data_IF_610505579349
#
_entry.id   IF_610505579349
#
_cell.length_a   1.000
_cell.length_b   1.000
_cell.length_c   1.000
_cell.angle_alpha   90.00
_cell.angle_beta   90.00
_cell.angle_gamma   90.00
#
_symmetry.space_group_name_H-M   'P 1'
#
loop_
_entity.id
_entity.type
_entity.pdbx_description
1 polymer ?
#
# COMPACT_ATOMS: atom_id res chain seq x y z
N UNK A 1 2.21 86.14 -3.73
CA UNK A 1 4.11 86.59 -3.38
C UNK A 1 4.53 85.33 -3.88
N UNK A 2 5.42 85.10 -4.85
CA UNK A 2 5.52 85.95 -6.04
C UNK A 2 7.10 87.09 -5.19
N UNK A 3 8.33 86.07 -5.49
CA UNK A 3 9.48 86.83 -6.24
C UNK A 3 9.78 86.14 -7.79
N UNK A 4 9.93 86.88 -8.37
CA UNK A 4 10.63 86.12 -9.66
C UNK A 4 12.14 87.70 -9.52
N UNK A 5 13.23 87.34 -10.76
CA UNK A 5 13.13 87.16 -12.23
C UNK A 5 14.59 86.34 -11.94
N UNK A 6 15.23 86.65 -13.34
CA UNK A 6 14.99 86.66 -14.67
C UNK A 6 15.53 85.46 -15.87
N UNK A 7 15.36 85.60 -17.42
CA UNK A 7 15.57 85.98 -18.32
C UNK A 7 17.76 84.73 -18.40
N UNK A 8 17.77 84.46 -19.47
CA UNK A 8 18.12 84.79 -20.44
C UNK A 8 19.26 83.27 -21.14
N UNK A 9 19.33 83.04 -22.18
CA UNK A 9 18.69 83.52 -23.90
C UNK A 9 19.14 81.84 -25.06
N UNK A 10 17.89 81.99 -26.19
CA UNK A 10 17.70 81.34 -27.24
C UNK A 10 19.26 81.75 -28.15
N UNK A 11 19.65 81.07 -29.22
CA UNK A 11 19.59 80.00 -29.67
C UNK A 11 20.92 80.16 -30.98
N UNK A 12 20.93 78.87 -31.96
CA UNK A 12 21.35 78.53 -33.03
C UNK A 12 22.34 79.04 -33.46
N UNK A 13 23.39 77.73 -33.98
CA UNK A 13 24.19 78.28 -35.39
C UNK A 13 24.85 77.21 -35.55
N UNK A 14 24.22 75.96 -36.93
CA UNK A 14 24.92 75.61 -37.78
C UNK A 14 26.17 75.07 -37.55
N UNK A 15 26.47 73.53 -38.11
CA UNK A 15 25.89 72.48 -38.99
C UNK A 15 27.78 73.02 -40.26
N UNK A 16 27.94 71.69 -40.26
CA UNK A 16 28.29 71.14 -41.33
C UNK A 16 29.99 70.58 -42.14
N UNK A 17 30.10 69.46 -42.15
CA UNK A 17 31.31 68.92 -43.31
C UNK A 17 32.35 69.12 -42.93
N UNK A 18 33.85 68.33 -43.60
CA UNK A 18 33.98 67.19 -43.94
C UNK A 18 34.92 66.27 -43.04
N UNK A 19 34.57 64.93 -43.62
CA UNK A 19 35.89 63.62 -43.82
C UNK A 19 36.89 63.75 -43.34
N UNK A 20 37.41 63.23 -42.17
CA UNK A 20 37.92 62.03 -43.13
C UNK A 20 39.49 61.26 -42.08
N UNK A 21 39.68 60.54 -41.31
CA UNK A 21 40.66 59.66 -41.75
C UNK A 21 40.24 57.72 -40.64
N UNK A 22 40.43 56.76 -41.55
CA UNK A 22 39.71 55.87 -41.16
C UNK A 22 41.44 54.96 -40.53
N UNK A 23 41.03 54.41 -38.94
CA UNK A 23 41.86 52.99 -38.65
C UNK A 23 40.93 52.52 -37.51
N UNK A 24 41.25 51.47 -37.98
CA UNK A 24 40.46 49.99 -37.36
C UNK A 24 40.57 49.99 -35.89
N UNK A 25 39.71 49.90 -34.99
CA UNK A 25 39.28 49.63 -33.99
C UNK A 25 37.89 48.10 -34.11
N UNK A 26 38.28 47.01 -34.29
CA UNK A 26 37.01 46.03 -34.62
C UNK A 26 37.10 45.80 -32.70
N UNK A 27 36.19 46.74 -31.60
CA UNK A 27 35.61 46.25 -31.05
C UNK A 27 34.36 45.29 -31.13
N UNK A 28 35.39 44.26 -30.71
CA UNK A 28 34.50 43.08 -30.43
C UNK A 28 33.20 43.38 -29.83
N UNK A 29 32.10 43.55 -30.25
CA UNK A 29 30.94 43.59 -29.73
C UNK A 29 30.95 42.07 -28.60
N UNK A 30 31.77 41.84 -27.88
CA UNK A 30 31.04 40.68 -26.71
C UNK A 30 29.59 41.23 -26.28
N UNK A 31 28.87 40.76 -27.53
CA UNK A 31 26.99 40.46 -26.91
C UNK A 31 27.57 39.57 -25.69
N UNK A 32 27.42 40.56 -24.58
CA UNK A 32 27.09 39.87 -23.26
C UNK A 32 25.97 39.45 -23.33
N UNK A 33 25.75 38.13 -23.72
CA UNK A 33 24.09 37.42 -23.91
C UNK A 33 23.52 37.47 -22.32
N UNK A 34 22.06 37.84 -22.36
CA UNK A 34 22.27 37.51 -21.15
C UNK A 34 21.53 36.01 -20.66
N UNK A 35 22.58 35.62 -19.84
CA UNK A 35 22.69 34.22 -19.54
C UNK A 35 21.49 34.19 -18.84
N UNK A 36 20.65 33.91 -19.33
CA UNK A 36 19.22 33.92 -18.43
C UNK A 36 18.03 33.18 -19.32
N UNK A 37 18.24 32.01 -18.59
CA UNK A 37 17.26 30.75 -18.82
C UNK A 37 16.31 31.06 -17.89
N UNK A 38 15.47 32.12 -17.41
CA UNK A 38 14.59 32.52 -16.57
C UNK A 38 13.60 31.97 -16.29
N UNK A 39 13.51 30.54 -17.01
CA UNK A 39 12.11 29.35 -16.89
C UNK A 39 12.40 28.15 -15.82
N UNK A 40 13.49 28.30 -14.67
CA UNK A 40 13.56 27.55 -13.84
C UNK A 40 12.53 26.16 -12.95
N UNK A 41 11.24 26.96 -13.80
CA UNK A 41 9.83 25.73 -13.56
C UNK A 41 9.85 24.65 -14.84
N UNK A 42 9.71 23.43 -14.51
CA UNK A 42 9.83 22.61 -15.33
C UNK A 42 8.09 22.05 -15.10
N UNK A 43 7.27 21.65 -16.62
CA UNK A 43 6.40 20.87 -16.75
C UNK A 43 6.37 19.53 -17.09
N UNK A 44 6.00 18.53 -15.94
CA UNK A 44 6.47 17.16 -16.01
C UNK A 44 5.03 16.53 -16.72
N UNK A 45 4.88 15.50 -17.49
CA UNK A 45 3.35 14.62 -18.19
C UNK A 45 4.04 13.15 -17.32
N UNK A 46 2.50 12.93 -16.72
CA UNK A 46 2.31 11.20 -16.48
C UNK A 46 2.55 10.58 -17.65
N UNK A 47 3.06 8.95 -17.36
CA UNK A 47 2.75 8.04 -18.67
C UNK A 47 1.59 8.12 -18.81
N UNK A 48 0.51 8.25 -18.10
CA UNK A 48 -0.92 7.82 -18.27
C UNK A 48 -1.74 9.57 -18.68
N UNK A 49 -0.80 9.99 -18.82
CA UNK A 49 -1.55 11.80 -19.26
C UNK A 49 -2.26 12.39 -18.18
N UNK A 50 -2.59 11.75 -17.38
CA UNK A 50 -3.77 11.77 -16.27
C UNK A 50 -2.96 12.95 -14.96
N UNK A 51 -1.89 12.69 -14.55
CA UNK A 51 -1.12 13.61 -13.85
C UNK A 51 -0.06 14.80 -14.61
N UNK A 52 0.04 15.73 -14.17
CA UNK A 52 0.81 17.19 -14.79
C UNK A 52 1.36 17.86 -13.39
N UNK A 53 2.99 17.44 -13.11
CA UNK A 53 3.78 18.32 -12.15
C UNK A 53 4.23 19.34 -13.01
N UNK A 54 4.46 20.63 -12.11
CA UNK A 54 4.44 21.94 -12.38
C UNK A 54 5.42 21.75 -11.02
N UNK A 55 6.80 22.24 -11.32
CA UNK A 55 8.07 22.61 -9.75
C UNK A 55 8.48 23.23 -10.55
N UNK A 56 9.75 23.25 -9.63
CA UNK A 56 11.29 23.48 -10.39
C UNK A 56 12.05 22.68 -9.56
N UNK A 57 13.59 22.93 -10.38
CA UNK A 57 14.13 21.90 -10.02
C UNK A 57 14.70 21.95 -8.69
N UNK A 58 14.64 21.06 -7.75
CA UNK A 58 15.48 20.99 -6.23
C UNK A 58 16.66 21.93 -6.14
N UNK A 59 16.73 22.81 -5.42
CA UNK A 59 18.00 23.67 -4.73
C UNK A 59 17.78 25.34 -5.28
N UNK A 60 17.25 25.39 -6.80
CA UNK A 60 16.28 26.61 -6.95
C UNK A 60 15.93 27.73 -6.45
N UNK A 61 15.79 28.76 -6.69
CA UNK A 61 15.02 29.95 -5.49
C UNK A 61 13.44 29.38 -5.59
N UNK A 62 12.95 28.89 -6.73
CA UNK A 62 11.28 28.66 -6.62
C UNK A 62 11.08 26.83 -6.08
N UNK A 63 12.29 26.32 -6.27
CA UNK A 63 12.29 24.89 -6.61
C UNK A 63 12.01 24.34 -5.02
N UNK A 64 12.01 22.91 -4.46
CA UNK A 64 12.26 22.35 -3.18
C UNK A 64 13.87 22.52 -2.95
N UNK A 65 13.81 22.76 -1.01
CA UNK A 65 15.09 22.66 -0.89
C UNK A 65 16.28 21.45 -0.98
N UNK A 66 17.19 21.69 -1.39
CA UNK A 66 18.45 21.17 -1.29
C UNK A 66 18.83 19.63 -0.01
N UNK A 67 18.85 18.70 -1.02
CA UNK A 67 18.96 17.61 -0.26
C UNK A 67 19.28 17.58 1.58
N UNK A 68 20.12 18.58 1.18
CA UNK A 68 20.95 18.51 2.79
C UNK A 68 20.56 19.64 3.74
N UNK A 69 19.18 20.52 3.20
CA UNK A 69 18.10 21.36 4.04
C UNK A 69 16.77 20.40 4.63
N UNK A 70 16.79 19.10 4.27
CA UNK A 70 15.81 18.36 4.58
C UNK A 70 15.88 17.98 5.87
N UNK A 71 14.79 17.83 6.81
CA UNK A 71 14.75 17.24 8.10
C UNK A 71 14.06 15.35 7.74
N UNK A 72 14.75 14.85 8.80
CA UNK A 72 14.80 13.22 8.79
C UNK A 72 13.98 12.73 8.30
N UNK A 73 13.21 13.27 9.10
CA UNK A 73 10.94 12.42 8.33
C UNK A 73 10.59 13.15 7.62
N UNK A 74 10.65 14.24 6.42
CA UNK A 74 10.72 14.75 5.09
C UNK A 74 11.17 14.12 3.98
N UNK A 75 10.02 14.48 3.25
CA UNK A 75 10.46 14.13 1.43
C UNK A 75 10.50 15.74 1.06
N UNK A 76 11.85 15.06 -0.12
CA UNK A 76 12.46 16.77 -1.06
C UNK A 76 11.07 16.33 -2.28
N UNK A 77 10.42 17.18 -2.00
CA UNK A 77 9.52 16.87 -3.54
C UNK A 77 9.84 17.39 -4.88
N UNK A 78 10.86 17.13 -5.42
CA UNK A 78 11.22 16.43 -6.96
C UNK A 78 10.15 16.19 -8.04
N UNK A 79 9.97 17.32 -8.82
CA UNK A 79 9.07 16.87 -9.60
C UNK A 79 9.16 15.43 -10.52
N UNK A 80 10.24 15.24 -10.97
CA UNK A 80 10.63 14.05 -11.71
C UNK A 80 10.17 12.70 -10.45
N UNK A 81 10.77 12.27 -9.28
CA UNK A 81 10.10 11.48 -8.59
C UNK A 81 8.90 11.27 -8.10
N UNK A 82 8.12 12.93 -8.15
CA UNK A 82 6.77 12.97 -7.50
C UNK A 82 5.66 12.71 -8.70
N UNK A 83 6.41 12.35 -10.19
CA UNK A 83 5.24 12.26 -11.54
C UNK A 83 5.02 10.33 -11.50
N UNK A 84 6.73 9.91 -10.68
CA UNK A 84 6.89 8.54 -11.07
C UNK A 84 6.39 8.05 -9.30
N UNK A 85 6.10 8.82 -8.65
CA UNK A 85 5.21 8.07 -7.46
C UNK A 85 3.47 8.05 -7.49
N UNK A 86 3.22 9.43 -8.64
CA UNK A 86 1.62 9.71 -8.97
C UNK A 86 1.35 7.95 -9.79
N UNK A 87 2.29 7.71 -10.73
CA UNK A 87 1.53 6.75 -11.61
C UNK A 87 1.81 5.09 -10.32
N UNK A 88 2.69 4.78 -9.85
CA UNK A 88 2.90 4.37 -8.99
C UNK A 88 1.66 3.80 -7.86
N UNK A 89 1.42 4.98 -7.26
CA UNK A 89 0.41 5.38 -6.67
C UNK A 89 -0.55 4.99 -7.35
N UNK A 90 -1.31 5.61 -8.28
CA UNK A 90 -2.22 5.48 -9.30
C UNK A 90 -2.61 3.62 -9.81
N UNK A 91 -1.21 2.96 -9.93
CA UNK A 91 -1.61 1.67 -10.48
C UNK A 91 -2.35 1.30 -9.17
N UNK A 92 -1.03 1.37 -8.14
CA UNK A 92 -1.61 0.06 -6.84
C UNK A 92 -3.00 0.40 -6.37
N UNK A 93 -3.56 1.70 -6.01
CA UNK A 93 -4.84 1.95 -5.76
C UNK A 93 -5.86 1.32 -6.66
N UNK A 94 -5.92 1.57 -7.73
CA UNK A 94 -6.47 0.89 -9.03
C UNK A 94 -6.70 -0.64 -9.10
N UNK A 95 -5.73 -1.24 -8.80
CA UNK A 95 -5.32 -2.64 -8.60
C UNK A 95 -6.55 -3.05 -7.10
N UNK A 96 -6.21 -2.75 -5.99
CA UNK A 96 -6.34 -2.98 -4.89
C UNK A 96 -8.35 -2.12 -4.62
N UNK A 97 -8.60 -1.54 -5.63
CA UNK A 97 -9.87 -0.76 -6.04
C UNK A 97 -10.75 -1.52 -6.78
N UNK A 98 -9.71 -2.85 -7.90
CA UNK A 98 -10.65 -3.34 -8.33
C UNK A 98 -10.61 -2.89 -9.84
N UNK A 99 -10.31 -1.88 -10.09
CA UNK A 99 -10.56 -0.73 -11.37
C UNK A 99 -9.67 -0.75 -12.19
N UNK A 100 -9.96 -0.67 -13.80
CA UNK A 100 -9.53 -0.83 -15.08
C UNK A 100 -8.92 0.85 -15.05
N UNK A 101 -7.90 1.18 -15.98
CA UNK A 101 -7.41 2.43 -15.86
C UNK A 101 -8.16 3.35 -16.88
N UNK A 102 -9.36 4.01 -16.66
CA UNK A 102 -9.96 4.50 -17.60
C UNK A 102 -10.15 5.76 -16.72
N UNK A 103 -9.06 7.09 -16.51
CA UNK A 103 -9.37 7.95 -16.29
C UNK A 103 -10.05 9.03 -16.69
N UNK A 104 -10.70 10.04 -16.45
CA UNK A 104 -11.70 10.87 -16.82
C UNK A 104 -11.08 12.60 -16.77
N UNK A 105 -10.58 12.99 -14.92
CA UNK A 105 -10.11 13.85 -14.63
C UNK A 105 -8.61 14.00 -14.92
N UNK A 106 -8.02 15.23 -15.26
CA UNK A 106 -6.86 15.49 -15.16
C UNK A 106 -6.12 16.05 -13.85
N UNK A 107 -5.59 15.84 -13.21
CA UNK A 107 -4.75 16.31 -11.83
C UNK A 107 -3.64 16.67 -12.16
N UNK A 108 -3.21 17.98 -11.33
CA UNK A 108 -2.40 18.64 -11.79
C UNK A 108 -1.68 19.26 -10.58
N UNK A 109 -0.51 19.12 -10.24
CA UNK A 109 0.29 18.84 -8.95
C UNK A 109 0.97 20.27 -9.26
N UNK A 110 1.25 21.39 -8.16
CA UNK A 110 1.92 22.50 -8.05
C UNK A 110 3.44 22.38 -7.09
N UNK A 111 4.10 22.06 -7.48
CA UNK A 111 5.14 22.19 -6.12
C UNK A 111 5.75 23.43 -6.07
N UNK A 112 5.44 23.80 -4.74
CA UNK A 112 6.14 25.45 -4.56
C UNK A 112 7.00 25.26 -3.04
N UNK A 113 7.84 25.30 -4.06
CA UNK A 113 8.87 25.90 -2.71
C UNK A 113 9.11 26.33 -1.65
N UNK A 114 8.68 27.69 -1.31
CA UNK A 114 8.39 28.35 -0.31
C UNK A 114 7.47 28.17 0.58
N UNK A 115 6.91 27.69 0.34
CA UNK A 115 5.32 27.32 1.84
C UNK A 115 6.36 26.13 2.51
N UNK A 116 5.58 26.74 4.10
CA UNK A 116 6.30 25.66 4.90
C UNK A 116 5.78 24.71 4.94
N UNK A 117 6.87 23.52 5.37
CA UNK A 117 6.22 21.86 5.24
C UNK A 117 5.07 21.69 5.99
N UNK A 118 4.49 22.48 6.91
CA UNK A 118 3.72 21.95 7.77
C UNK A 118 2.47 22.76 7.13
N UNK A 119 2.11 23.41 6.01
CA UNK A 119 1.45 24.01 5.53
C UNK A 119 0.17 23.22 4.81
N UNK A 120 -1.57 23.35 5.16
CA UNK A 120 -1.98 21.59 4.41
C UNK A 120 -2.20 21.62 2.83
N UNK A 121 -1.91 20.68 2.44
CA UNK A 121 -1.97 20.00 1.25
C UNK A 121 -3.02 20.34 0.32
N UNK A 122 -3.88 21.18 -0.14
CA UNK A 122 -5.21 21.95 -0.64
C UNK A 122 -5.15 21.16 -1.79
N UNK A 123 -6.29 20.85 -2.41
CA UNK A 123 -7.15 20.03 -2.90
C UNK A 123 -8.27 20.84 -3.90
N UNK A 124 -8.34 21.21 -4.55
CA UNK A 124 -8.80 21.66 -5.44
C UNK A 124 -9.56 21.03 -6.63
N UNK A 125 -11.28 21.01 -6.75
CA UNK A 125 -11.54 20.16 -7.66
C UNK A 125 -12.47 21.83 -9.25
N UNK A 126 -12.09 21.47 -9.97
CA UNK A 126 -12.50 22.61 -10.96
C UNK A 126 -13.96 21.89 -12.09
N UNK A 127 -14.76 22.08 -11.87
CA UNK A 127 -15.78 21.71 -12.93
C UNK A 127 -15.94 21.88 -14.32
N UNK A 128 -15.41 21.66 -15.38
CA UNK A 128 -15.74 21.88 -16.73
C UNK A 128 -16.18 21.53 -17.46
N UNK A 129 -17.20 21.92 -18.75
CA UNK A 129 -17.98 21.20 -19.46
C UNK A 129 -17.20 20.05 -19.99
N UNK A 130 -16.24 20.15 -19.84
CA UNK A 130 -14.92 18.82 -20.51
C UNK A 130 -15.26 18.12 -19.89
N UNK A 131 -15.34 17.92 -18.65
CA UNK A 131 -15.38 17.08 -17.15
C UNK A 131 -14.18 17.74 -16.08
N UNK A 132 -14.23 17.04 -15.05
CA UNK A 132 -13.71 17.43 -13.57
C UNK A 132 -12.37 17.66 -14.28
N UNK A 133 -11.61 18.57 -13.31
CA UNK A 133 -9.92 18.84 -13.06
C UNK A 133 -9.93 19.00 -11.72
N UNK A 134 -8.31 18.00 -11.36
CA UNK A 134 -8.02 18.50 -10.19
C UNK A 134 -7.05 19.49 -9.94
N UNK A 135 -6.68 20.45 -8.72
CA UNK A 135 -5.38 21.01 -8.72
C UNK A 135 -5.00 20.56 -7.31
N UNK A 136 -3.89 20.58 -6.88
CA UNK A 136 -2.76 19.91 -5.75
C UNK A 136 -2.17 20.79 -5.81
N UNK A 137 -1.83 21.59 -4.58
CA UNK A 137 -0.90 22.07 -4.07
C UNK A 137 0.18 21.67 -3.04
N UNK A 138 1.74 21.48 -2.93
CA UNK A 138 2.25 20.91 -2.32
C UNK A 138 3.71 21.99 -1.77
N UNK A 139 4.16 21.81 -0.80
CA UNK A 139 4.86 22.73 -0.42
C UNK A 139 6.47 21.86 -0.91
N UNK A 140 7.47 22.49 -0.89
CA UNK A 140 8.63 22.03 -1.15
C UNK A 140 9.38 20.84 -0.33
N UNK A 141 8.93 20.55 0.61
CA UNK A 141 9.18 19.25 1.53
C UNK A 141 8.07 19.14 2.39
N UNK A 142 7.91 17.56 2.26
CA UNK A 142 6.24 16.99 2.70
C UNK A 142 7.13 15.82 3.52
N UNK A 143 5.66 15.06 4.35
CA UNK A 143 6.00 13.94 5.51
C UNK A 143 5.23 12.92 3.70
N UNK A 144 5.87 11.81 3.90
CA UNK A 144 5.77 10.87 3.47
C UNK A 144 3.90 10.06 3.46
N UNK A 145 3.61 10.49 4.97
CA UNK A 145 2.40 9.82 4.72
C UNK A 145 1.30 10.89 4.43
N UNK A 146 1.79 12.78 4.43
CA UNK A 146 0.68 13.23 3.79
C UNK A 146 0.62 13.55 2.58
N UNK A 147 1.73 13.15 1.65
CA UNK A 147 2.03 13.16 0.39
C UNK A 147 0.57 11.87 0.05
N UNK A 148 1.15 10.66 0.68
CA UNK A 148 0.28 9.66 0.48
C UNK A 148 -1.81 9.76 0.58
N UNK A 149 -1.84 10.58 1.65
CA UNK A 149 -2.83 11.19 2.01
C UNK A 149 -3.80 12.22 0.40
N UNK A 150 -3.06 12.41 0.20
CA UNK A 150 -3.00 13.45 -0.91
C UNK A 150 -3.53 13.45 -1.99
N UNK A 151 -1.96 12.29 -2.86
CA UNK A 151 -2.82 11.46 -3.84
C UNK A 151 -3.56 10.50 -3.90
N UNK A 152 -4.08 9.83 -2.68
CA UNK A 152 -4.78 9.00 -2.30
C UNK A 152 -6.84 9.82 -2.58
N UNK A 153 -6.71 10.66 -1.83
CA UNK A 153 -7.37 11.88 -2.11
C UNK A 153 -7.79 12.09 -3.53
N UNK A 154 -6.99 12.57 -4.18
CA UNK A 154 -6.92 13.41 -5.78
C UNK A 154 -7.46 12.15 -6.62
N UNK A 155 -7.32 10.96 -6.56
CA UNK A 155 -7.48 9.65 -7.09
C UNK A 155 -9.43 9.36 -6.87
N UNK A 156 -8.93 9.13 -5.62
CA UNK A 156 -10.75 8.43 -4.96
C UNK A 156 -11.36 10.31 -5.35
N UNK A 157 -11.57 11.30 -5.66
CA UNK A 157 -11.81 12.56 -6.07
C UNK A 157 -12.34 12.33 -7.52
N UNK A 158 -11.43 11.67 -8.37
CA UNK A 158 -11.43 11.47 -10.06
C UNK A 158 -12.21 10.39 -10.19
N UNK A 159 -11.71 9.21 -9.13
CA UNK A 159 -13.19 7.92 -9.27
C UNK A 159 -14.28 8.14 -9.42
N UNK A 160 -14.93 8.98 -8.04
CA UNK A 160 -16.32 9.20 -7.70
C UNK A 160 -16.84 10.39 -8.59
N UNK A 161 -15.99 11.05 -9.21
CA UNK A 161 -16.87 12.17 -10.15
C UNK A 161 -17.09 11.38 -11.84
N UNK A 162 -16.35 10.41 -11.89
CA UNK A 162 -16.22 9.45 -13.31
C UNK A 162 -17.77 9.78 -13.43
N UNK A 163 -18.34 10.18 -14.49
CA UNK A 163 -19.75 10.49 -15.13
C UNK A 163 -20.89 11.48 -14.61
N UNK A 164 -19.83 11.89 -13.57
CA UNK A 164 -20.71 13.23 -12.44
C UNK A 164 -21.24 14.15 -13.42
N UNK A 165 -22.52 14.69 -13.55
CA UNK A 165 -22.52 16.10 -14.62
C UNK A 165 -22.81 16.68 -13.66
N UNK A 166 -23.28 16.70 -12.99
CA UNK A 166 -23.46 18.17 -11.78
C UNK A 166 -22.32 18.66 -11.02
N UNK A 167 -22.49 20.26 -10.98
CA UNK A 167 -21.45 20.65 -10.49
C UNK A 167 -20.61 20.74 -9.38
N UNK A 168 -21.22 19.49 -8.52
CA UNK A 168 -21.18 19.41 -6.98
C UNK A 168 -19.98 18.32 -7.13
N UNK A 169 -18.50 18.45 -6.65
CA UNK A 169 -17.54 17.31 -6.60
C UNK A 169 -17.85 16.19 -5.29
N UNK A 170 -18.02 15.14 -5.64
CA UNK A 170 -17.97 13.97 -4.31
C UNK A 170 -16.82 14.44 -3.11
N UNK A 171 -17.82 14.27 -2.12
CA UNK A 171 -17.31 14.13 -0.67
C UNK A 171 -16.54 12.85 -0.20
N UNK A 172 -15.61 12.99 -0.03
CA UNK A 172 -14.61 11.58 0.49
C UNK A 172 -14.09 11.71 1.43
N UNK A 173 -14.99 10.50 2.30
CA UNK A 173 -15.17 10.38 3.67
C UNK A 173 -13.70 10.37 4.27
N UNK A 174 -13.37 10.74 5.25
CA UNK A 174 -11.97 10.86 5.85
C UNK A 174 -11.92 9.54 6.25
N UNK A 175 -12.48 8.45 6.72
CA UNK A 175 -12.48 7.02 6.86
C UNK A 175 -11.86 6.66 5.87
N UNK A 176 -11.91 6.77 4.45
CA UNK A 176 -11.69 5.90 3.32
C UNK A 176 -10.61 6.40 2.69
N UNK A 177 -10.14 7.81 3.10
CA UNK A 177 -8.77 8.50 2.67
C UNK A 177 -7.78 8.40 3.25
N UNK A 178 -8.09 8.62 4.74
CA UNK A 178 -7.12 8.02 5.85
C UNK A 178 -6.88 6.29 5.55
N UNK A 179 -7.85 5.55 5.82
CA UNK A 179 -7.82 4.28 5.47
C UNK A 179 -6.78 3.84 4.21
N UNK A 180 -7.29 4.12 3.11
CA UNK A 180 -6.46 3.54 1.75
C UNK A 180 -5.41 3.82 1.74
N UNK A 181 -4.78 5.39 2.36
CA UNK A 181 -3.58 5.80 2.08
C UNK A 181 -2.60 5.06 3.19
N UNK A 182 -3.06 4.96 4.41
CA UNK A 182 -2.19 4.09 5.37
C UNK A 182 -2.57 2.35 4.87
N UNK A 183 -3.59 1.58 4.63
CA UNK A 183 -3.40 0.66 3.74
C UNK A 183 -2.43 0.31 2.86
N UNK A 184 -2.08 1.10 1.88
CA UNK A 184 -1.79 1.28 0.33
C UNK A 184 0.10 1.53 0.79
N UNK A 185 0.24 2.22 1.99
CA UNK A 185 1.81 2.33 2.89
C UNK A 185 2.09 0.92 3.22
N UNK A 186 1.38 0.22 4.05
CA UNK A 186 1.47 -1.07 4.89
C UNK A 186 1.67 -2.05 3.72
N UNK A 187 1.18 -2.40 2.46
CA UNK A 187 0.89 -3.20 2.04
C UNK A 187 2.39 -2.84 1.33
N UNK A 188 3.17 -1.88 0.66
CA UNK A 188 3.79 -1.71 -0.51
C UNK A 188 5.25 -1.14 0.08
N UNK A 189 5.17 -0.39 1.04
CA UNK A 189 6.37 0.37 1.85
C UNK A 189 6.87 1.56 1.13
N UNK A 190 8.35 1.41 0.81
CA UNK A 190 9.43 1.96 0.17
C UNK A 190 8.98 2.12 -1.25
N UNK A 191 8.34 1.12 -1.73
CA UNK A 191 8.34 0.66 -3.16
C UNK A 191 7.28 2.31 -4.07
N UNK A 192 6.48 2.62 -3.18
CA UNK A 192 5.54 3.53 -3.69
C UNK A 192 6.30 4.94 -4.16
N UNK A 193 6.85 5.12 -3.00
CA UNK A 193 7.60 6.37 -3.06
C UNK A 193 8.73 6.64 -2.75
N UNK A 194 9.77 6.82 -3.78
CA UNK A 194 11.18 6.06 -4.24
C UNK A 194 11.77 7.73 -3.60
N UNK A 195 12.39 7.52 -2.47
CA UNK A 195 13.25 9.03 -2.25
C UNK A 195 15.01 8.40 -2.55
N UNK A 196 15.39 10.23 -3.16
CA UNK A 196 16.74 9.89 -3.56
C UNK A 196 17.66 9.58 -2.66
N UNK A 197 17.46 9.33 -0.98
CA UNK A 197 18.61 8.88 -0.38
C UNK A 197 18.50 7.10 0.03
N UNK A 198 17.21 6.84 -0.25
CA UNK A 198 16.94 5.54 -0.85
C UNK A 198 17.21 4.48 -1.59
N UNK A 199 17.63 5.11 -2.97
CA UNK A 199 17.94 4.20 -4.71
C UNK A 199 18.48 2.97 -3.66
N UNK A 200 19.75 2.57 -3.42
CA UNK A 200 20.51 1.95 -3.13
C UNK A 200 19.33 0.91 -2.15
N UNK A 201 18.45 0.36 -1.65
CA UNK A 201 17.75 0.21 -0.45
C UNK A 201 16.27 -0.40 -1.68
N UNK A 202 16.46 -1.63 -2.28
CA UNK A 202 15.31 -2.36 -2.93
C UNK A 202 16.04 -4.00 -2.59
N UNK A 203 16.60 -4.31 -1.40
CA UNK A 203 15.87 -5.52 -0.95
C UNK A 203 14.63 -5.80 -0.69
N UNK A 204 14.10 -7.12 -0.86
CA UNK A 204 12.78 -7.81 -0.40
C UNK A 204 12.72 -8.10 1.05
N UNK A 205 12.17 -6.89 1.68
CA UNK A 205 11.93 -7.43 3.09
C UNK A 205 10.63 -8.08 2.69
N UNK A 206 10.35 -9.20 3.62
CA UNK A 206 9.44 -10.11 3.72
C UNK A 206 8.43 -9.49 4.42
N UNK A 207 7.25 -9.27 3.23
CA UNK A 207 5.79 -8.40 3.75
C UNK A 207 6.08 -8.07 5.11
N UNK A 208 5.99 -7.59 5.54
CA UNK A 208 5.54 -7.20 7.15
C UNK A 208 4.01 -7.38 7.46
N UNK A 209 3.43 -8.08 8.26
CA UNK A 209 2.17 -7.90 8.61
C UNK A 209 1.84 -6.43 8.50
N UNK A 210 0.98 -6.27 7.85
CA UNK A 210 0.01 -5.20 7.28
C UNK A 210 -0.35 -4.20 8.60
N UNK A 211 -1.08 -5.22 9.82
CA UNK A 211 -1.77 -4.46 10.53
C UNK A 211 -0.96 -4.39 11.74
N UNK A 212 0.18 -4.93 11.53
CA UNK A 212 1.38 -4.74 12.95
C UNK A 212 1.15 -4.01 13.98
N UNK A 213 1.46 -2.29 13.10
CA UNK A 213 1.17 -1.12 14.23
C UNK A 213 -0.36 -0.98 13.86
N UNK A 214 -1.13 -1.09 13.52
CA UNK A 214 -2.67 -1.35 13.62
C UNK A 214 -2.98 -2.17 15.24
N UNK A 215 -2.44 -3.12 15.14
CA UNK A 215 -2.89 -4.00 16.83
C UNK A 215 -1.96 -2.63 17.73
N UNK A 216 -0.74 -3.02 17.47
CA UNK A 216 -0.35 -1.92 18.73
C UNK A 216 -0.51 -1.08 19.29
N UNK A 217 -1.35 -0.07 17.75
CA UNK A 217 -2.18 1.26 18.60
C UNK A 217 -3.55 0.80 18.94
N UNK A 218 -4.27 0.01 18.45
CA UNK A 218 -5.91 -0.32 19.06
C UNK A 218 -5.88 -1.21 20.08
N UNK A 219 -4.86 -1.93 20.75
CA UNK A 219 -4.85 -2.78 21.86
C UNK A 219 -5.04 -1.71 23.04
N UNK A 220 -6.23 -2.35 23.59
CA UNK A 220 -6.84 -2.20 24.73
C UNK A 220 -7.86 -0.85 24.57
N UNK A 221 -7.94 -0.11 23.21
CA UNK A 221 -8.73 1.08 23.13
C UNK A 221 -10.40 0.37 23.26
N UNK A 222 -11.35 1.40 23.78
CA UNK A 222 -12.91 1.33 23.49
C UNK A 222 -13.33 1.15 21.78
N UNK A 223 -14.04 0.54 21.36
CA UNK A 223 -14.70 0.64 20.18
C UNK A 223 -15.00 1.94 19.86
N UNK A 224 -14.44 2.59 18.77
CA UNK A 224 -15.09 3.75 18.13
C UNK A 224 -16.64 3.11 17.21
N UNK A 225 -17.39 3.92 17.65
CA UNK A 225 -18.85 3.27 16.59
C UNK A 225 -18.49 3.23 15.28
N UNK A 226 -19.30 2.88 13.94
CA UNK A 226 -19.22 2.99 13.01
C UNK A 226 -19.92 4.47 12.77
N UNK A 227 -20.90 5.10 13.37
CA UNK A 227 -21.41 6.24 13.10
C UNK A 227 -20.19 6.95 13.00
N UNK A 228 -19.55 7.13 14.44
CA UNK A 228 -18.35 8.06 14.57
C UNK A 228 -17.38 8.37 13.44
N UNK A 229 -16.96 7.16 13.26
CA UNK A 229 -16.12 6.88 12.30
C UNK A 229 -16.61 7.51 10.97
N UNK A 230 -18.11 7.82 10.51
CA UNK A 230 -18.60 8.21 9.33
C UNK A 230 -18.84 9.52 9.61
N UNK A 231 -18.49 10.37 10.82
CA UNK A 231 -18.86 11.18 11.05
C UNK A 231 -17.41 12.17 11.55
N UNK A 232 -16.60 11.61 11.36
CA UNK A 232 -15.40 12.53 12.06
C UNK A 232 -14.28 13.25 11.63
N UNK A 233 -14.00 14.11 11.81
CA UNK A 233 -13.30 15.64 11.52
C UNK A 233 -11.78 15.94 11.83
N UNK A 234 -11.17 16.15 11.05
CA UNK A 234 -8.99 16.63 11.22
C UNK A 234 -9.24 17.28 12.32
N UNK A 235 -9.91 18.30 12.71
CA UNK A 235 -10.20 19.29 13.52
C UNK A 235 -10.31 18.74 14.79
N UNK A 236 -10.85 17.66 15.46
CA UNK A 236 -11.31 16.71 16.54
C UNK A 236 -10.37 15.88 16.84
N UNK A 237 -8.91 15.93 16.16
CA UNK A 237 -8.11 14.98 16.81
C UNK A 237 -6.71 15.39 17.30
N UNK A 238 -6.53 15.24 18.11
CA UNK A 238 -4.83 15.49 18.97
C UNK A 238 -4.12 14.16 18.24
N UNK A 239 -2.59 14.19 18.03
CA UNK A 239 -1.55 13.61 17.52
C UNK A 239 -1.58 12.03 18.02
N UNK A 240 -2.04 11.57 18.95
CA UNK A 240 -2.02 10.29 19.29
C UNK A 240 -3.55 9.99 19.05
N UNK A 241 -4.81 10.35 19.17
CA UNK A 241 -6.18 10.31 18.76
C UNK A 241 -5.95 10.29 17.13
N UNK A 242 -4.99 11.24 16.13
CA UNK A 242 -5.45 10.76 15.19
C UNK A 242 -4.40 9.63 14.51
N UNK A 243 -3.20 9.19 14.92
CA UNK A 243 -2.76 8.26 14.19
C UNK A 243 -4.03 6.67 15.04
N UNK A 244 -4.52 6.52 16.23
CA UNK A 244 -5.37 5.64 16.54
C UNK A 244 -7.02 5.69 15.63
N UNK A 245 -7.29 6.61 14.62
CA UNK A 245 -7.95 6.99 14.12
C UNK A 245 -7.87 6.73 12.59
N UNK A 246 -6.33 7.23 12.34
CA UNK A 246 -6.07 6.23 10.84
C UNK A 246 -5.70 4.87 11.53
N UNK A 247 -5.46 3.99 12.38
CA UNK A 247 -5.31 2.81 12.59
C UNK A 247 -6.85 1.71 12.40
N UNK A 248 -7.53 2.82 12.79
CA UNK A 248 -9.02 2.12 12.84
C UNK A 248 -9.63 2.06 11.00
N UNK A 249 -9.06 3.18 10.77
CA UNK A 249 -9.82 3.82 8.93
C UNK A 249 -9.11 2.69 8.35
N UNK A 250 -7.41 2.21 8.33
CA UNK A 250 -6.90 1.31 7.81
C UNK A 250 -7.62 -0.27 7.86
N UNK A 251 -8.12 -0.86 9.60
CA UNK A 251 -8.98 -1.81 9.49
C UNK A 251 -10.38 -1.40 8.35
N UNK A 252 -11.35 -0.67 9.01
CA UNK A 252 -12.53 -0.51 8.40
C UNK A 252 -12.09 -1.03 7.11
N UNK A 253 -11.75 0.22 6.02
CA UNK A 253 -11.39 -0.09 4.92
C UNK A 253 -10.70 -1.57 4.31
N UNK A 254 -9.79 -2.15 4.87
CA UNK A 254 -9.72 -3.50 4.74
C UNK A 254 -10.34 -4.67 4.80
N UNK A 255 -11.04 -4.68 6.22
CA UNK A 255 -12.37 -5.26 5.94
C UNK A 255 -13.63 -4.98 5.29
N UNK A 256 -13.78 -3.80 4.97
CA UNK A 256 -14.90 -3.53 3.78
C UNK A 256 -14.19 -4.21 2.10
N UNK A 257 -13.23 -3.79 2.10
CA UNK A 257 -12.14 -4.81 0.88
C UNK A 257 -12.73 -6.37 1.39
N UNK A 258 -12.43 -6.81 1.98
CA UNK A 258 -12.39 -8.31 1.92
C UNK A 258 -13.81 -9.02 2.02
N UNK A 259 -14.61 -8.24 2.43
CA UNK A 259 -15.99 -8.76 2.62
C UNK A 259 -16.49 -9.35 1.19
N UNK A 260 -17.30 -10.31 0.78
CA UNK A 260 -17.78 -11.01 -0.70
C UNK A 260 -18.09 -9.63 -1.69
N UNK A 261 -17.51 -9.99 -2.88
CA UNK A 261 -18.10 -8.71 -3.78
C UNK A 261 -17.41 -6.90 -3.24
N UNK A 262 -16.45 -6.74 -1.93
CA UNK A 262 -16.46 -6.41 -1.37
C UNK A 262 -15.59 -4.72 -2.01
N UNK A 263 -14.72 -5.08 -3.02
CA UNK A 263 -14.07 -4.47 -4.10
C UNK A 263 -15.31 -4.28 -5.13
N UNK A 264 -16.14 -4.49 -5.26
CA UNK A 264 -17.10 -3.93 -6.29
C UNK A 264 -17.92 -2.76 -5.69
N UNK A 265 -18.71 -3.48 -3.99
CA UNK A 265 -19.81 -2.63 -3.31
C UNK A 265 -18.80 -1.33 -3.31
N UNK A 266 -17.18 -1.34 -3.13
CA UNK A 266 -16.80 -0.19 -3.01
C UNK A 266 -16.45 0.85 -3.91
N UNK A 267 -16.33 0.03 -5.29
CA UNK A 267 -16.70 1.23 -6.61
C UNK A 267 -17.75 1.59 -6.39
N UNK A 268 -18.81 0.66 -6.30
CA UNK A 268 -20.16 1.30 -6.36
C UNK A 268 -20.53 2.37 -5.45
N UNK A 269 -20.42 2.23 -3.96
CA UNK A 269 -20.12 3.39 -3.23
C UNK A 269 -19.38 4.49 -3.57
N UNK A 270 -18.23 4.55 -4.08
CA UNK A 270 -17.92 5.74 -4.96
C UNK A 270 -18.40 6.21 -5.99
N UNK A 271 -19.14 5.74 -6.73
CA UNK A 271 -20.34 6.20 -7.91
C UNK A 271 -21.15 6.68 -7.56
N UNK A 272 -21.81 6.34 -5.97
CA UNK A 272 -23.17 7.08 -5.10
C UNK A 272 -22.58 8.21 -4.64
N UNK A 273 -21.40 8.36 -4.60
CA UNK A 273 -21.02 9.73 -3.38
C UNK A 273 -21.15 11.26 -3.93
N UNK A 274 -20.79 11.41 -5.42
CA UNK A 274 -21.70 13.00 -6.06
C UNK A 274 -23.09 13.01 -5.35
N UNK A 275 -24.30 11.65 -5.66
CA UNK A 275 -25.63 11.70 -5.43
C UNK A 275 -25.88 12.34 -4.35
N UNK A 276 -25.34 12.04 -2.87
CA UNK A 276 -25.86 12.35 -1.84
C UNK A 276 -24.88 13.70 -1.17
N UNK A 277 -25.34 13.79 0.14
CA UNK A 277 -24.87 14.76 1.24
C UNK A 277 -24.49 14.13 2.10
N UNK A 278 -25.11 12.87 2.08
CA UNK A 278 -24.73 12.23 3.59
C UNK A 278 -23.70 10.88 2.97
N UNK A 279 -22.57 10.80 2.86
CA UNK A 279 -21.99 9.34 2.77
C UNK A 279 -22.34 7.95 3.22
N UNK A 280 -23.09 8.41 4.31
CA UNK A 280 -23.46 6.86 5.02
C UNK A 280 -24.99 6.26 4.28
N UNK A 281 -25.72 7.59 3.47
CA UNK A 281 -26.69 6.91 3.11
C UNK A 281 -26.05 6.07 1.33
N UNK A 282 -24.96 7.30 0.85
CA UNK A 282 -24.11 6.18 -0.57
C UNK A 282 -23.62 5.19 0.22
N UNK A 283 -23.07 4.89 0.98
CA UNK A 283 -22.68 3.30 1.80
C UNK A 283 -23.75 2.11 1.40
N UNK A 284 -25.16 2.52 2.13
CA UNK A 284 -25.79 1.82 2.30
C UNK A 284 -26.35 1.19 1.23
N UNK A 285 -26.11 1.79 -0.05
CA UNK A 285 -26.74 1.57 -1.24
C UNK A 285 -25.73 1.15 -2.28
N UNK A 286 -23.74 1.43 -1.54
CA UNK A 286 -22.61 0.73 -2.44
C UNK A 286 -22.48 -0.68 -2.12
N UNK A 287 -22.98 -0.80 -0.87
CA UNK A 287 -22.61 -2.19 0.36
C UNK A 287 -24.24 -3.05 0.49
N UNK A 288 -24.91 -2.68 -0.56
CA UNK A 288 -26.63 -3.15 -0.21
C UNK A 288 -26.55 -4.58 0.09
N UNK A 289 -25.82 -5.60 -0.54
CA UNK A 289 -25.91 -6.79 -0.10
C UNK A 289 -25.27 -7.23 0.94
N UNK A 290 -24.85 -6.33 1.72
CA UNK A 290 -24.45 -6.44 2.97
C UNK A 290 -24.86 -5.75 4.55
N UNK A 291 -25.34 -4.79 3.57
CA UNK A 291 -26.10 -4.21 4.85
C UNK A 291 -27.35 -3.34 4.43
N UNK A 292 -28.26 -3.23 4.67
CA UNK A 292 -29.87 -2.70 4.59
C UNK A 292 -30.36 -1.49 5.00
N UNK A 293 -29.36 -1.22 6.86
CA UNK A 293 -29.38 -0.69 7.45
C UNK A 293 -28.14 0.09 8.05
N UNK A 294 -27.65 1.48 8.69
CA UNK A 294 -26.65 1.48 9.67
C UNK A 294 -26.44 0.83 10.69
N UNK A 295 -27.57 0.25 11.43
CA UNK A 295 -27.45 -0.95 12.15
C UNK A 295 -26.77 -2.32 11.87
N UNK A 296 -26.64 -2.72 10.87
CA UNK A 296 -26.07 -3.94 10.62
C UNK A 296 -25.06 -3.65 10.16
N UNK A 297 -24.32 -2.30 9.44
CA UNK A 297 -22.52 -1.90 9.71
C UNK A 297 -22.44 -1.71 10.99
N UNK A 298 -23.05 -1.33 11.77
CA UNK A 298 -22.32 -1.32 13.30
C UNK A 298 -22.24 -2.11 14.02
N UNK A 299 -23.63 -3.74 13.90
CA UNK A 299 -23.24 -4.70 14.31
C UNK A 299 -21.79 -5.39 13.80
N UNK A 300 -21.81 -5.31 12.60
CA UNK A 300 -21.03 -5.74 11.65
C UNK A 300 -19.36 -5.30 12.38
N UNK A 301 -19.15 -4.16 12.40
CA UNK A 301 -18.06 -3.77 12.50
C UNK A 301 -18.16 -3.35 14.07
N UNK A 302 -18.93 -3.37 15.15
CA UNK A 302 -18.26 -4.35 16.49
C UNK A 302 -18.16 -5.85 16.50
N UNK A 303 -18.36 -6.18 15.55
CA UNK A 303 -17.79 -7.83 16.22
C UNK A 303 -16.07 -7.62 14.85
N UNK A 304 -16.30 -6.57 13.72
CA UNK A 304 -14.71 -7.07 13.24
C UNK A 304 -13.53 -6.27 14.09
N UNK A 305 -14.04 -5.49 15.33
CA UNK A 305 -13.42 -4.36 16.23
C UNK A 305 -13.30 -5.86 17.50
N UNK A 306 -13.88 -6.01 17.57
CA UNK A 306 -13.88 -7.37 18.81
C UNK A 306 -12.95 -8.40 18.29
N UNK A 307 -13.43 -8.98 17.19
CA UNK A 307 -11.88 -9.95 16.29
C UNK A 307 -10.33 -9.49 16.80
N UNK A 308 -10.50 -8.45 15.97
CA UNK A 308 -9.20 -7.44 15.86
C UNK A 308 -9.11 -6.97 17.21
N UNK A 309 -9.21 -6.88 18.27
CA UNK A 309 -8.68 -6.30 19.12
C UNK A 309 -8.32 -7.17 20.39
N UNK A 310 -9.72 -8.44 20.42
CA UNK A 310 -9.75 -9.67 21.38
C UNK A 310 -8.65 -10.40 21.00
N UNK A 311 -8.85 -10.65 19.77
CA UNK A 311 -7.71 -12.11 19.23
C UNK A 311 -6.02 -11.95 19.73
N UNK A 312 -5.73 -11.02 20.70
CA UNK A 312 -4.59 -10.65 20.93
C UNK A 312 -4.10 -11.70 22.17
N UNK A 313 -5.08 -12.92 22.60
CA UNK A 313 -4.68 -13.49 23.93
C UNK A 313 -4.73 -14.75 23.00
N UNK A 314 -5.25 -14.88 21.61
CA UNK A 314 -5.49 -16.12 20.95
C UNK A 314 -5.47 -16.02 19.48
N UNK A 315 -4.19 -15.36 18.17
CA UNK A 315 -4.00 -15.61 17.18
C UNK A 315 -5.14 -16.88 16.83
N UNK A 316 -6.15 -16.69 16.20
CA UNK A 316 -6.87 -17.90 16.15
C UNK A 316 -7.16 -17.01 14.32
N UNK A 317 -6.54 -17.85 13.18
CA UNK A 317 -7.00 -17.96 11.67
C UNK A 317 -8.17 -18.47 11.41
N UNK A 318 -8.96 -18.55 10.38
CA UNK A 318 -10.14 -19.10 10.13
C UNK A 318 -9.37 -20.53 10.10
N UNK A 319 -10.80 -21.76 9.74
CA UNK A 319 -10.21 -23.24 9.63
C UNK A 319 -9.85 -23.72 8.17
N UNK A 320 -10.54 -23.13 7.45
CA UNK A 320 -10.10 -22.78 5.78
C UNK A 320 -8.60 -22.81 6.20
N UNK A 321 -8.13 -21.07 6.75
CA UNK A 321 -6.79 -21.06 6.41
C UNK A 321 -5.97 -21.38 7.28
N UNK A 322 -6.41 -21.82 8.62
CA UNK A 322 -5.64 -22.84 9.02
C UNK A 322 -5.15 -24.24 8.58
N UNK A 323 -6.10 -24.69 7.70
CA UNK A 323 -6.05 -26.33 7.20
C UNK A 323 -5.28 -25.76 5.89
N UNK A 324 -5.12 -24.70 4.97
CA UNK A 324 -4.28 -24.44 3.43
C UNK A 324 -2.86 -24.17 4.32
N UNK A 325 -2.97 -23.18 5.24
CA UNK A 325 -1.29 -23.63 6.17
C UNK A 325 -0.29 -25.09 6.07
N UNK A 326 -1.73 -25.71 6.85
CA UNK A 326 -1.39 -27.07 7.07
C UNK A 326 -0.62 -27.91 5.50
N UNK A 327 -1.84 -27.51 4.38
CA UNK A 327 -1.50 -28.00 2.94
C UNK A 327 0.00 -27.79 2.31
N UNK A 328 0.07 -26.42 2.27
CA UNK A 328 1.60 -25.44 2.02
C UNK A 328 2.79 -25.96 3.00
N UNK A 329 2.77 -26.16 4.32
CA UNK A 329 3.67 -26.31 5.61
C UNK A 329 4.02 -28.34 4.76
N UNK A 330 2.89 -28.93 4.36
CA UNK A 330 3.38 -30.21 4.02
C UNK A 330 3.33 -30.64 2.76
N UNK A 331 3.55 -29.68 1.64
CA UNK A 331 3.51 -29.55 0.23
C UNK A 331 4.95 -28.67 0.05
N UNK A 332 6.01 -29.02 0.90
CA UNK A 332 7.45 -27.89 0.27
C UNK A 332 7.65 -28.35 -0.89
N UNK A 333 8.17 -26.89 -1.39
CA UNK A 333 8.87 -27.24 -2.77
C UNK A 333 10.23 -27.51 -3.09
N UNK A 334 10.66 -28.52 -3.18
CA UNK A 334 11.74 -29.64 -3.11
C UNK A 334 12.21 -29.05 -4.78
N UNK A 335 13.65 -28.99 -4.79
CA UNK A 335 14.17 -29.31 -5.83
C UNK A 335 14.20 -30.75 -6.30
N UNK A 336 13.78 -31.40 -7.59
CA UNK A 336 13.46 -32.72 -7.03
C UNK A 336 14.61 -33.30 -8.47
N UNK A 337 15.67 -33.59 -8.49
CA UNK A 337 16.30 -34.46 -10.05
C UNK A 337 15.65 -36.09 -10.36
N UNK A 338 15.00 -35.54 -11.05
CA UNK A 338 13.91 -36.86 -11.52
C UNK A 338 15.05 -37.56 -12.50
N UNK A 339 16.02 -37.74 -12.66
CA UNK A 339 17.10 -38.45 -13.42
C UNK A 339 18.80 -38.08 -13.49
N UNK A 340 19.29 -38.77 -13.67
CA UNK A 340 20.95 -38.79 -13.75
C UNK A 340 21.87 -37.82 -14.20
N UNK A 341 20.76 -36.87 -15.10
CA UNK A 341 20.87 -36.07 -16.23
C UNK A 341 20.50 -35.01 -16.43
N UNK A 342 19.57 -35.07 -15.53
CA UNK A 342 18.18 -34.04 -15.44
C UNK A 342 18.71 -32.92 -15.05
N UNK A 343 18.21 -31.77 -15.04
CA UNK A 343 18.62 -29.99 -14.20
C UNK A 343 17.35 -30.30 -13.22
N UNK A 344 17.57 -29.63 -12.15
CA UNK A 344 16.51 -29.80 -10.77
C UNK A 344 15.68 -29.22 -11.02
N UNK A 345 14.24 -29.39 -11.12
CA UNK A 345 13.00 -28.59 -11.09
C UNK A 345 12.50 -28.39 -9.68
N UNK A 346 12.14 -27.08 -9.41
CA UNK A 346 11.29 -26.90 -8.33
C UNK A 346 9.92 -27.54 -8.43
N UNK A 347 9.56 -28.56 -7.70
CA UNK A 347 8.65 -29.14 -7.78
C UNK A 347 7.58 -29.37 -6.65
N UNK A 348 6.22 -28.87 -6.48
CA UNK A 348 5.82 -28.62 -4.72
C UNK A 348 4.89 -30.11 -4.85
N UNK A 349 5.98 -30.95 -4.09
CA UNK A 349 5.37 -32.21 -3.93
C UNK A 349 5.27 -32.77 -2.28
N UNK A 350 3.88 -33.51 -1.85
CA UNK A 350 3.89 -33.78 -0.61
C UNK A 350 5.09 -34.35 0.19
N UNK A 351 5.12 -33.88 1.50
CA UNK A 351 6.10 -34.22 2.19
C UNK A 351 6.11 -35.51 2.87
N UNK A 352 4.78 -36.04 2.48
CA UNK A 352 4.42 -37.97 2.35
C UNK A 352 5.54 -38.43 0.90
N UNK A 353 5.40 -37.90 -0.25
CA UNK A 353 5.79 -38.66 -1.68
C UNK A 353 7.20 -38.29 -1.71
N UNK A 354 7.68 -37.62 -0.76
CA UNK A 354 9.13 -37.14 -0.72
C UNK A 354 9.59 -38.36 0.43
N UNK A 355 9.14 -38.70 1.67
CA UNK A 355 9.84 -39.38 2.38
C UNK A 355 9.26 -40.81 2.12
N UNK A 356 8.45 -41.29 1.03
CA UNK A 356 8.51 -42.58 0.23
C UNK A 356 9.61 -43.03 -0.50
N UNK A 357 10.01 -41.91 -1.20
CA UNK A 357 10.71 -41.75 -2.80
C UNK A 357 12.29 -41.45 -2.85
N UNK A 358 12.83 -40.43 -1.30
CA UNK A 358 14.18 -40.46 -1.56
C UNK A 358 14.47 -40.55 -0.22
N UNK A 359 16.24 -40.60 0.19
CA UNK A 359 16.87 -41.14 0.96
C UNK A 359 16.67 -40.05 2.30
N UNK A 360 17.04 -40.36 3.40
CA UNK A 360 16.59 -39.40 4.17
C UNK A 360 17.73 -38.15 4.67
N UNK A 361 19.12 -38.23 4.24
CA UNK A 361 19.62 -37.18 3.77
C UNK A 361 19.72 -36.20 2.61
N UNK A 362 18.18 -36.37 1.64
CA UNK A 362 17.76 -35.69 1.07
C UNK A 362 16.62 -34.86 1.06
N UNK A 363 15.91 -35.29 2.53
CA UNK A 363 14.37 -34.85 2.77
C UNK A 363 14.74 -34.48 4.69
N UNK A 364 15.63 -34.98 5.16
CA UNK A 364 15.50 -34.57 6.91
C UNK A 364 15.47 -32.64 6.93
N UNK A 365 16.53 -32.23 5.96
CA UNK A 365 16.31 -30.48 6.17
C UNK A 365 14.67 -30.01 5.65
N UNK A 366 13.83 -30.64 4.89
CA UNK A 366 12.45 -30.73 4.58
C UNK A 366 11.48 -30.68 5.61
N UNK A 367 11.98 -31.52 6.15
CA UNK A 367 11.01 -32.38 7.82
C UNK A 367 11.29 -31.52 8.54
N UNK A 368 12.74 -31.25 8.91
CA UNK A 368 13.22 -30.10 9.96
C UNK A 368 12.27 -29.42 9.66
N UNK A 369 12.29 -28.69 8.70
CA UNK A 369 11.55 -27.37 8.58
C UNK A 369 10.30 -27.37 9.06
N UNK A 370 9.39 -27.75 8.04
CA UNK A 370 7.86 -28.57 8.10
C UNK A 370 7.54 -28.84 9.55
N UNK A 371 8.21 -29.26 10.59
CA UNK A 371 8.06 -29.18 11.91
C UNK A 371 8.37 -27.73 12.39
N UNK A 372 9.57 -27.15 12.18
CA UNK A 372 9.34 -25.82 12.77
C UNK A 372 7.87 -24.78 12.20
N UNK A 373 7.81 -25.01 11.24
CA UNK A 373 6.77 -23.92 10.17
C UNK A 373 5.14 -24.60 11.07
N UNK A 374 5.10 -25.69 11.56
CA UNK A 374 4.15 -26.49 12.37
C UNK A 374 4.18 -26.31 14.15
N UNK A 375 5.32 -25.73 14.24
CA UNK A 375 5.23 -25.03 15.90
C UNK A 375 4.99 -23.89 15.97
N UNK A 376 4.85 -22.95 14.77
CA UNK A 376 4.74 -21.44 14.85
C UNK A 376 3.02 -21.41 14.23
N UNK A 377 2.54 -22.32 13.78
CA UNK A 377 1.31 -22.47 13.29
C UNK A 377 0.45 -22.57 14.44
N UNK A 378 1.05 -23.86 15.21
CA UNK A 378 0.05 -24.01 16.34
C UNK A 378 0.01 -22.82 17.61
N UNK A 379 0.70 -21.96 17.36
CA UNK A 379 0.62 -20.77 18.26
C UNK A 379 -0.10 -19.84 17.72
N UNK A 380 -1.20 -19.97 16.11
CA UNK A 380 -1.79 -18.81 15.36
C UNK A 380 -2.93 -19.29 14.77
N UNK A 381 -2.99 -20.84 15.13
CA UNK A 381 -4.40 -21.83 14.61
C UNK A 381 -5.18 -21.89 15.16
N UNK A 382 -6.79 -21.89 14.89
CA UNK A 382 -7.58 -22.30 15.78
C UNK A 382 -7.33 -23.40 16.40
N UNK A 383 -8.31 -23.30 17.83
CA UNK A 383 -7.96 -24.07 18.83
C UNK A 383 -8.68 -25.71 18.33
N UNK A 384 -9.41 -25.98 17.39
CA UNK A 384 -10.22 -26.40 16.31
C UNK A 384 -8.77 -27.78 15.72
N UNK A 385 -8.01 -27.06 15.67
CA UNK A 385 -6.91 -27.21 14.42
C UNK A 385 -5.74 -27.71 15.40
N UNK A 386 -5.96 -27.06 16.21
CA UNK A 386 -4.48 -27.30 17.47
C UNK A 386 -3.91 -28.86 17.71
N UNK A 387 -5.02 -29.66 18.12
CA UNK A 387 -4.42 -31.23 17.72
C UNK A 387 -4.29 -31.45 16.45
N UNK A 388 -4.63 -31.65 15.45
CA UNK A 388 -4.28 -32.51 14.06
C UNK A 388 -2.50 -31.24 14.03
N UNK A 389 -2.54 -30.23 14.21
CA UNK A 389 -1.26 -29.54 14.09
C UNK A 389 -0.14 -30.07 15.36
N UNK A 390 -0.25 -30.45 16.46
CA UNK A 390 0.76 -31.26 17.11
C UNK A 390 0.45 -32.59 16.78
N UNK A 391 -0.45 -33.23 16.48
CA UNK A 391 -0.12 -34.20 15.95
C UNK A 391 0.71 -34.78 14.83
N UNK A 392 0.53 -33.61 13.66
CA UNK A 392 1.80 -33.72 12.55
C UNK A 392 3.02 -33.82 13.02
N UNK A 393 3.11 -32.52 13.84
CA UNK A 393 4.87 -31.94 14.27
C UNK A 393 5.03 -33.32 15.06
N UNK A 394 4.42 -34.01 15.86
CA UNK A 394 5.33 -34.99 16.81
C UNK A 394 5.12 -36.43 15.37
N UNK A 395 4.51 -36.75 14.38
CA UNK A 395 4.82 -37.91 14.06
C UNK A 395 6.07 -37.38 12.92
N UNK A 396 6.39 -36.16 12.76
CA UNK A 396 7.88 -35.53 12.11
C UNK A 396 9.24 -35.60 13.02
N UNK A 397 8.55 -35.35 14.20
CA UNK A 397 9.71 -35.16 15.29
C UNK A 397 10.23 -36.82 15.94
N UNK A 398 9.23 -37.38 15.78
CA UNK A 398 9.43 -38.73 16.05
C UNK A 398 10.05 -39.58 14.78
N UNK A 399 9.84 -39.11 13.54
CA UNK A 399 10.53 -39.69 12.55
C UNK A 399 11.71 -39.53 12.81
N UNK A 400 12.25 -37.78 12.61
CA UNK A 400 13.69 -37.51 12.59
C UNK A 400 14.14 -37.60 13.44
N UNK A 401 14.16 -37.52 15.17
CA UNK A 401 15.03 -38.65 16.15
C UNK A 401 15.02 -39.70 15.94
N UNK A 402 14.60 -40.76 15.17
CA UNK A 402 14.91 -42.24 15.47
C UNK A 402 15.69 -42.25 14.08
N UNK A 403 15.18 -41.42 12.95
CA UNK A 403 16.19 -41.34 11.89
C UNK A 403 17.81 -40.69 11.96
N UNK A 404 17.81 -40.07 12.99
CA UNK A 404 19.16 -39.50 13.04
C UNK A 404 19.84 -40.51 13.97
N UNK A 405 19.17 -41.14 15.07
CA UNK A 405 20.00 -42.45 16.13
C UNK A 405 19.89 -43.36 14.98
N UNK A 406 19.81 -43.73 13.96
CA UNK A 406 19.74 -44.84 13.35
C UNK A 406 20.94 -44.71 12.26
N UNK A 407 20.82 -43.23 11.76
CA UNK A 407 21.85 -42.48 10.64
C UNK A 407 23.49 -42.41 11.59
N UNK A 408 23.41 -42.05 12.81
CA UNK A 408 24.20 -42.25 13.88
C UNK A 408 25.26 -43.53 14.19
N UNK A 409 24.68 -44.37 13.97
CA UNK A 409 24.94 -45.73 14.71
C UNK A 409 25.33 -46.97 13.47
N UNK A 410 26.44 -47.22 13.14
CA UNK A 410 27.08 -47.87 11.92
C UNK A 410 26.53 -49.19 12.21
N UNK A 411 26.29 -49.85 10.87
CA UNK A 411 25.94 -51.71 10.86
C UNK A 411 25.17 -52.15 11.52
N UNK A 412 23.84 -52.68 11.86
CA UNK A 412 22.50 -53.16 12.29
C UNK A 412 21.46 -52.92 12.03
N UNK A 413 20.96 -51.39 12.26
CA UNK A 413 19.57 -50.82 11.99
C UNK A 413 18.99 -50.90 11.23
N UNK A 414 19.11 -51.37 9.57
CA UNK A 414 18.48 -51.17 8.37
C UNK A 414 17.35 -51.36 8.52
N UNK A 415 16.54 -52.89 9.23
CA UNK A 415 14.79 -52.59 9.60
C UNK A 415 14.18 -51.70 10.47
N UNK A 416 14.92 -50.98 11.15
CA UNK A 416 14.38 -50.41 12.51
C UNK A 416 14.18 -49.00 11.52
N UNK A 417 15.35 -48.85 10.60
CA UNK A 417 15.00 -47.41 9.73
C UNK A 417 13.88 -47.58 8.88
N UNK A 418 13.86 -48.65 8.18
CA UNK A 418 12.76 -48.77 7.34
C UNK A 418 11.42 -49.00 7.98
N UNK A 419 11.11 -49.63 9.24
CA UNK A 419 10.44 -49.81 10.09
C UNK A 419 9.72 -47.86 10.36
N UNK A 420 10.69 -47.47 10.99
CA UNK A 420 10.27 -45.63 11.20
C UNK A 420 9.83 -45.04 10.02
N UNK A 421 10.15 -44.91 8.74
CA UNK A 421 10.00 -44.65 7.71
C UNK A 421 8.26 -45.04 7.62
N UNK A 422 7.94 -46.71 7.28
CA UNK A 422 6.64 -46.92 7.37
C UNK A 422 5.73 -46.49 8.38
N UNK A 423 6.42 -46.30 9.25
CA UNK A 423 5.26 -45.70 10.79
C UNK A 423 4.84 -43.94 10.11
N UNK A 424 5.93 -43.49 10.08
CA UNK A 424 5.72 -41.98 9.56
C UNK A 424 4.62 -41.74 8.60
N UNK A 425 4.56 -42.86 7.55
CA UNK A 425 4.17 -42.41 6.31
C UNK A 425 2.31 -43.23 6.78
N UNK A 426 2.06 -44.18 7.73
CA UNK A 426 1.13 -44.64 7.94
C UNK A 426 0.30 -43.91 8.78
N UNK A 427 0.80 -43.02 9.64
CA UNK A 427 0.45 -41.94 10.53
C UNK A 427 0.40 -40.42 9.99
N UNK A 428 0.87 -40.23 9.13
CA UNK A 428 0.61 -38.92 7.96
C UNK A 428 -0.85 -39.41 7.19
N UNK A 429 -0.71 -40.72 6.62
CA UNK A 429 -2.11 -40.78 6.20
C UNK A 429 -3.45 -40.49 6.76
N UNK A 430 -2.88 -41.77 7.92
CA UNK A 430 -4.26 -41.17 9.09
C UNK A 430 -4.49 -40.02 9.01
N UNK A 431 -3.51 -39.33 9.37
CA UNK A 431 -4.02 -37.55 9.39
C UNK A 431 -4.46 -36.86 8.52
N UNK A 432 -4.05 -37.19 7.35
CA UNK A 432 -4.33 -36.51 6.50
C UNK A 432 -6.50 -36.97 6.12
N UNK A 433 -6.70 -38.48 6.34
CA UNK A 433 -7.80 -38.71 6.71
C UNK A 433 -8.96 -37.94 7.11
N UNK A 434 -8.13 -37.46 8.68
CA UNK A 434 -8.63 -36.69 9.58
C UNK A 434 -8.98 -35.41 8.96
N UNK A 435 -7.86 -34.40 8.41
CA UNK A 435 -7.82 -33.49 7.92
C UNK A 435 -8.89 -33.22 6.57
N UNK A 436 -9.19 -34.61 5.84
CA UNK A 436 -10.12 -34.45 5.04
C UNK A 436 -11.62 -33.99 5.36
N UNK A 437 -11.91 -35.02 6.93
CA UNK A 437 -12.81 -34.84 7.18
C UNK A 437 -13.57 -33.90 7.81
N UNK A 438 -12.65 -33.16 8.53
CA UNK A 438 -12.73 -31.78 8.84
C UNK A 438 -13.31 -30.62 8.15
N UNK A 439 -12.55 -30.99 6.72
CA UNK A 439 -13.18 -30.19 5.75
C UNK A 439 -14.74 -30.38 5.05
N UNK A 440 -14.72 -31.76 5.42
CA UNK A 440 -16.34 -32.44 5.02
C UNK A 440 -17.24 -31.99 5.89
N UNK A 441 -16.53 -31.65 7.54
CA UNK A 441 -18.15 -31.07 8.52
C UNK A 441 -18.09 -29.88 8.30
N UNK A 442 -16.99 -29.21 8.31
CA UNK A 442 -17.11 -27.23 8.02
C UNK A 442 -17.54 -27.36 6.55
N UNK A 443 -17.80 -27.60 5.65
CA UNK A 443 -18.69 -27.13 4.51
C UNK A 443 -20.06 -27.90 4.30
N UNK A 444 -20.40 -28.95 5.15
CA UNK A 444 -21.71 -29.49 5.59
C UNK A 444 -22.17 -28.20 6.68
N UNK A 445 -21.09 -27.66 7.43
CA UNK A 445 -22.16 -26.42 8.69
C UNK A 445 -22.25 -24.99 7.70
N UNK A 446 -21.36 -24.76 6.90
CA UNK A 446 -21.17 -23.40 6.02
C UNK A 446 -22.73 -24.13 5.02
N UNK A 447 -22.97 -25.15 4.88
CA UNK A 447 -24.68 -25.66 3.63
C UNK A 447 -25.81 -25.38 4.75
N UNK A 448 -25.68 -25.79 5.72
CA UNK A 448 -27.08 -25.35 6.58
C UNK A 448 -27.15 -24.28 7.12
N UNK A 449 -27.45 -23.14 7.03
CA UNK A 449 -27.48 -21.92 7.99
C UNK A 449 -28.72 -21.44 8.76
N UNK A 450 -29.88 -22.90 8.42
CA UNK A 450 -31.15 -22.75 9.09
C UNK A 450 -31.08 -23.57 10.11
N UNK A 451 -29.91 -24.52 10.97
CA UNK A 451 -29.92 -25.29 11.43
C UNK A 451 -30.02 -25.76 13.10
N UNK A 452 -30.65 -24.47 13.57
CA UNK A 452 -31.63 -24.68 14.74
C UNK A 452 -31.85 -22.65 15.25
#
# INVERSE_FOLDING_TARGET
MFHCPAKSRRALLKAALVCGLVMGWTVACLSAQPLVPSQGLMVLHSRSDQFVVLGALPGSALGPPSLSLIETNHLQMDPTLLVLTCERVKTVLLHELGLSDTWSGRIQINVRGGLRPTEPVVIESHWNPGGWRYQIVVPGQLERTRLMRALTRALLLEVANRGNTSQRPAEIPLWLEEGLAKHLLALHGDSLIPEIRTLTSVMQAAHPDVFTEARRQLRGRHLVSFADLCMARPDQFNAEQWEAFRCTAQLLVAELLYLPEGRACLQGFLRQLPGYLNSQIALLRGYAPHFQTMLDAEKWWAVVWMNFTGRERLMRFSVDHGLRQIEEILAPAIAVRLGTNAVPGRKELPLREVIANTDFAQHEQAVALATQQLQLLQVTAPVELARLISDHRQALLTYLRRRTEYSSKTSSKGADAKLATKEVLERLDMLEVIRLDIVRLDAAAAADPAGR
#
